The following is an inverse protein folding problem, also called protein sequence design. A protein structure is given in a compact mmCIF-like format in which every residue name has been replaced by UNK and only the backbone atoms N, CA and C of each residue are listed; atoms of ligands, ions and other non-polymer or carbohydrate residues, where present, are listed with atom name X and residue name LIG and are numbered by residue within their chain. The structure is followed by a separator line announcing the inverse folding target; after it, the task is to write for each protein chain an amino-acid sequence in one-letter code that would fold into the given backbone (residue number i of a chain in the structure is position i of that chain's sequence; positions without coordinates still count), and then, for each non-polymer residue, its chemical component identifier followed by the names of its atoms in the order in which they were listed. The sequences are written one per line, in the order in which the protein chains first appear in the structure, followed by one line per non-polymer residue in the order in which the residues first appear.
data_IF_281014360795
#
_entry.id   IF_281014360795
#
_cell.length_a   1.000
_cell.length_b   1.000
_cell.length_c   1.000
_cell.angle_alpha   90.00
_cell.angle_beta   90.00
_cell.angle_gamma   90.00
#
_symmetry.space_group_name_H-M   'P 1'
#
loop_
_entity.id
_entity.type
_entity.pdbx_description
1 polymer ?
#
# COMPACT_ATOMS: atom_id res chain seq x y z
N UNK A 1 14.22 2.59 29.58
CA UNK A 1 13.82 2.74 28.33
C UNK A 1 14.06 0.86 27.50
N UNK A 2 12.82 0.86 27.10
CA UNK A 2 12.52 -0.71 26.34
C UNK A 2 13.61 -1.05 25.42
N UNK A 3 14.61 -1.58 25.21
CA UNK A 3 15.77 -1.79 23.98
C UNK A 3 14.36 -2.62 23.09
N UNK A 4 14.18 -1.15 21.71
CA UNK A 4 13.54 -1.92 20.87
C UNK A 4 14.82 -2.53 19.81
N UNK A 5 14.03 -3.89 19.97
CA UNK A 5 14.99 -4.77 18.85
C UNK A 5 14.52 -5.07 17.51
N UNK A 6 15.24 -4.24 16.61
CA UNK A 6 14.94 -3.90 15.38
C UNK A 6 15.64 -4.64 14.66
N UNK A 7 14.93 -5.28 13.88
CA UNK A 7 15.47 -6.53 12.55
C UNK A 7 15.25 -5.97 11.33
N UNK A 8 16.15 -4.95 10.73
CA UNK A 8 16.48 -4.47 9.45
C UNK A 8 16.17 -5.67 8.28
N UNK A 9 16.44 -6.75 8.32
CA UNK A 9 16.38 -7.64 7.52
C UNK A 9 14.60 -8.42 7.27
N UNK A 10 14.09 -8.53 8.81
CA UNK A 10 12.97 -8.68 8.90
C UNK A 10 11.91 -8.11 8.39
N UNK A 11 12.32 -6.51 8.81
CA UNK A 11 11.74 -5.29 8.38
C UNK A 11 11.68 -5.09 6.54
N UNK A 12 12.39 -5.53 5.83
CA UNK A 12 12.34 -5.37 4.56
C UNK A 12 11.83 -6.41 3.88
N UNK A 13 11.60 -7.84 4.55
CA UNK A 13 10.83 -9.04 4.18
C UNK A 13 9.58 -8.41 4.30
N UNK A 14 9.08 -8.42 5.01
CA UNK A 14 7.60 -7.83 5.35
C UNK A 14 7.38 -6.58 4.59
N UNK A 15 7.97 -5.75 4.38
CA UNK A 15 7.67 -4.56 3.65
C UNK A 15 7.51 -5.36 1.46
N UNK A 16 8.77 -6.20 1.78
CA UNK A 16 8.82 -7.09 0.21
C UNK A 16 7.33 -7.78 -0.31
N UNK A 17 7.12 -8.11 1.06
CA UNK A 17 5.40 -9.17 1.09
C UNK A 17 4.65 -8.32 0.86
N UNK A 18 4.30 -7.49 1.48
CA UNK A 18 3.43 -6.19 1.50
C UNK A 18 3.47 -5.41 0.16
N UNK A 19 3.99 -4.88 -0.32
CA UNK A 19 4.31 -4.35 -1.85
C UNK A 19 4.04 -5.84 -2.70
N UNK A 20 4.25 -6.91 -2.72
CA UNK A 20 3.63 -7.96 -3.54
C UNK A 20 2.41 -8.19 -3.37
N UNK A 21 1.54 -8.55 -2.12
CA UNK A 21 0.23 -8.53 -2.39
C UNK A 21 -0.23 -7.10 -2.71
N UNK A 22 0.69 -5.89 -2.30
CA UNK A 22 -0.57 -4.73 -2.93
C UNK A 22 -0.91 -4.32 -4.49
N UNK A 23 0.58 -5.19 -5.13
CA UNK A 23 0.62 -5.43 -6.51
C UNK A 23 -0.44 -6.36 -7.60
N UNK A 24 -0.51 -6.88 -6.44
CA UNK A 24 -1.51 -8.42 -6.83
C UNK A 24 -2.89 -8.04 -6.78
N UNK A 25 -3.51 -7.37 -5.62
CA UNK A 25 -4.69 -6.45 -5.24
C UNK A 25 -4.84 -5.54 -6.41
N UNK A 26 -3.79 -4.75 -6.92
CA UNK A 26 -3.72 -3.81 -8.09
C UNK A 26 -4.23 -4.66 -8.90
N UNK A 27 -3.90 -5.69 -9.43
CA UNK A 27 -3.93 -6.41 -10.74
C UNK A 27 -5.32 -7.07 -11.01
N UNK A 28 -5.88 -7.62 -9.69
CA UNK A 28 -7.16 -7.53 -9.17
C UNK A 28 -8.25 -7.23 -9.80
N UNK A 29 -8.43 -5.62 -8.82
CA UNK A 29 -9.04 -4.74 -8.58
C UNK A 29 -8.84 -4.16 -10.31
N UNK A 30 -8.31 -4.07 -10.84
CA UNK A 30 -7.83 -2.98 -12.69
C UNK A 30 -8.26 -4.32 -13.45
N UNK A 31 -9.13 -5.47 -12.96
CA UNK A 31 -9.40 -6.37 -13.87
C UNK A 31 -10.63 -5.84 -14.74
N UNK A 32 -11.55 -5.38 -14.06
CA UNK A 32 -12.77 -4.92 -14.26
C UNK A 32 -13.64 -3.68 -13.27
N UNK A 33 -13.86 -2.45 -13.52
CA UNK A 33 -14.56 -1.55 -12.66
C UNK A 33 -16.16 -2.69 -12.96
N UNK A 34 -16.56 -2.47 -11.38
CA UNK A 34 -18.29 -3.20 -11.01
C UNK A 34 -19.23 -2.18 -11.83
N UNK A 35 -20.32 -2.47 -12.66
CA UNK A 35 -21.02 -2.03 -13.17
C UNK A 35 -22.49 -2.49 -13.05
N UNK A 36 -23.55 -1.43 -12.89
CA UNK A 36 -24.72 -1.78 -12.37
C UNK A 36 -25.74 -1.52 -13.66
N UNK A 37 -26.07 -1.69 -14.88
CA UNK A 37 -27.11 -1.54 -16.02
C UNK A 37 -28.13 -1.14 -15.28
N UNK A 38 -28.35 0.24 -15.45
CA UNK A 38 -29.80 0.78 -14.85
C UNK A 38 -30.80 0.01 -15.31
N UNK A 39 -30.95 -0.34 -16.56
CA UNK A 39 -31.91 -0.87 -17.10
C UNK A 39 -32.34 -2.48 -16.37
N UNK A 40 -31.47 -2.86 -15.79
CA UNK A 40 -31.34 -4.25 -14.53
C UNK A 40 -32.42 -3.93 -13.58
N UNK A 41 -32.64 -2.64 -12.95
CA UNK A 41 -33.49 -2.05 -11.81
C UNK A 41 -35.25 -2.56 -11.75
N UNK A 42 -35.14 -2.84 -13.19
CA UNK A 42 -36.84 -2.74 -13.43
C UNK A 42 -37.47 -1.37 -13.42
N UNK A 43 -38.75 -1.51 -14.32
CA UNK A 43 -39.64 -0.71 -14.38
C UNK A 43 -39.95 0.72 -13.49
N UNK A 44 -39.54 1.30 -13.62
CA UNK A 44 -39.62 2.89 -12.63
C UNK A 44 -38.48 2.99 -11.79
N UNK A 45 -37.41 2.29 -12.08
CA UNK A 45 -36.07 2.37 -10.73
C UNK A 45 -34.97 2.80 -11.83
N UNK A 46 -35.26 3.11 -12.99
CA UNK A 46 -34.05 3.39 -13.70
C UNK A 46 -32.38 4.36 -13.10
N UNK A 47 -33.79 5.37 -12.30
CA UNK A 47 -32.89 6.45 -11.71
C UNK A 47 -32.25 6.04 -10.50
N UNK A 48 -32.85 5.13 -9.50
CA UNK A 48 -31.91 4.24 -8.46
C UNK A 48 -30.74 3.12 -9.43
N UNK A 49 -30.78 3.11 -10.48
CA UNK A 49 -30.25 1.75 -10.86
C UNK A 49 -29.00 2.99 -11.31
N UNK A 50 -29.25 3.99 -12.06
CA UNK A 50 -27.67 5.27 -12.45
C UNK A 50 -27.41 5.81 -10.93
N UNK A 51 -28.20 6.00 -9.61
CA UNK A 51 -27.28 6.16 -8.27
C UNK A 51 -26.64 4.95 -8.18
N UNK A 52 -26.99 3.78 -8.17
CA UNK A 52 -26.42 2.63 -8.38
C UNK A 52 -24.62 2.65 -8.48
N UNK A 53 -24.65 2.53 -9.50
CA UNK A 53 -23.68 2.55 -10.82
C UNK A 53 -22.88 3.45 -10.22
N UNK A 54 -23.10 5.15 -10.46
CA UNK A 54 -22.29 5.63 -9.84
C UNK A 54 -21.73 5.43 -8.10
N UNK A 55 -22.28 4.97 -7.65
CA UNK A 55 -21.80 4.41 -6.21
C UNK A 55 -20.53 3.51 -6.28
N UNK A 56 -20.86 2.17 -6.81
CA UNK A 56 -19.92 1.60 -6.99
C UNK A 56 -18.72 1.88 -7.97
N UNK A 57 -18.90 2.76 -9.10
CA UNK A 57 -17.63 3.51 -9.97
C UNK A 57 -16.86 4.56 -8.71
N UNK A 58 -17.84 5.38 -8.22
CA UNK A 58 -17.33 6.16 -6.95
C UNK A 58 -16.36 4.92 -5.69
N UNK A 59 -16.55 4.22 -5.42
CA UNK A 59 -15.96 3.23 -4.54
C UNK A 59 -15.30 2.69 -4.95
N UNK A 60 -15.07 1.91 -6.06
CA UNK A 60 -14.02 1.34 -6.90
C UNK A 60 -12.76 2.31 -7.37
N UNK A 61 -13.53 3.18 -8.04
CA UNK A 61 -12.18 4.38 -7.99
C UNK A 61 -11.29 4.63 -6.24
N UNK A 62 -12.34 4.50 -5.38
CA UNK A 62 -11.50 5.27 -3.88
C UNK A 62 -10.81 4.14 -3.56
N UNK A 63 -10.90 2.92 -4.31
CA UNK A 63 -10.44 1.65 -3.51
C UNK A 63 -8.98 1.93 -4.09
N UNK A 64 -9.03 2.41 -5.99
CA UNK A 64 -8.06 2.46 -6.47
C UNK A 64 -6.99 3.35 -5.79
N UNK A 65 -7.30 4.01 -5.55
CA UNK A 65 -6.85 5.27 -4.75
C UNK A 65 -5.77 4.63 -3.81
N UNK A 66 -6.39 4.08 -2.78
CA UNK A 66 -5.88 4.19 -1.54
C UNK A 66 -5.50 2.80 -1.97
N UNK A 67 -5.05 1.55 -2.78
CA UNK A 67 -3.73 0.38 -3.36
C UNK A 67 -2.70 1.64 -3.92
N UNK A 68 -3.00 2.18 -4.40
CA UNK A 68 -1.61 3.41 -4.48
C UNK A 68 -1.05 4.13 -3.80
N UNK A 69 -2.08 4.62 -2.60
CA UNK A 69 -1.41 4.88 -1.54
C UNK A 69 -0.49 4.09 -0.49
N UNK A 70 -0.79 3.13 -0.29
CA UNK A 70 -0.21 1.54 0.15
C UNK A 70 0.69 1.72 -0.50
N UNK A 71 1.23 1.15 -1.38
CA UNK A 71 2.56 1.15 -2.70
C UNK A 71 3.43 2.46 -1.85
N UNK A 72 2.93 3.79 -2.54
CA UNK A 72 3.55 4.76 -2.03
C UNK A 72 4.78 4.55 -0.44
N UNK A 73 3.57 4.09 0.82
CA UNK A 73 3.89 4.10 1.93
C UNK A 73 4.53 2.70 2.16
N UNK A 74 4.57 1.57 1.20
CA UNK A 74 5.72 0.92 1.18
C UNK A 74 6.90 1.14 0.81
N UNK A 75 6.80 1.63 -0.09
CA UNK A 75 8.40 2.20 -0.52
C UNK A 75 8.69 3.01 -0.08
N UNK A 76 7.92 4.01 0.94
CA UNK A 76 8.43 5.08 1.86
C UNK A 76 9.38 4.37 2.83
N UNK A 77 8.66 3.49 3.76
CA UNK A 77 9.11 2.30 4.83
C UNK A 77 10.29 2.10 4.34
N UNK A 78 10.80 1.47 3.51
CA UNK A 78 11.57 0.49 2.58
C UNK A 78 13.00 1.59 2.86
N UNK A 79 12.67 2.40 2.03
CA UNK A 79 13.55 4.15 2.18
C UNK A 79 14.00 4.13 3.94
N UNK A 80 13.32 4.42 4.55
CA UNK A 80 12.99 4.76 5.92
C UNK A 80 14.33 3.84 6.56
N UNK A 81 13.98 2.74 6.34
CA UNK A 81 15.29 1.42 7.19
C UNK A 81 16.41 1.69 6.34
N UNK A 82 15.97 1.68 4.96
CA UNK A 82 17.68 1.85 4.19
C UNK A 82 18.70 2.85 5.16
N UNK A 83 18.21 3.87 5.21
CA UNK A 83 18.38 5.04 5.79
C UNK A 83 18.98 5.06 6.89
N UNK A 84 18.53 3.87 7.68
CA UNK A 84 18.29 3.94 9.31
C UNK A 84 19.92 2.56 9.36
N UNK A 85 19.50 1.91 8.64
CA UNK A 85 20.67 0.91 8.84
C UNK A 85 22.28 1.69 8.20
N UNK A 86 21.99 2.64 7.11
CA UNK A 86 23.32 3.24 6.68
C UNK A 86 24.36 4.06 8.09
N UNK A 87 22.93 4.61 8.57
CA UNK A 87 23.69 5.78 9.57
C UNK A 87 23.79 4.96 10.70
N UNK A 88 23.30 3.86 10.78
CA UNK A 88 24.12 2.67 11.79
C UNK A 88 25.45 2.34 11.20
N UNK A 89 25.56 1.96 10.52
CA UNK A 89 26.91 1.45 9.66
C UNK A 89 27.65 2.83 9.76
N UNK A 90 27.06 4.31 9.74
CA UNK A 90 28.71 4.98 9.53
C UNK A 90 28.92 5.19 11.20
N UNK A 91 27.65 4.96 12.17
CA UNK A 91 28.29 5.03 13.63
C UNK A 91 29.28 3.97 14.24
N UNK A 92 28.82 2.50 13.58
CA UNK A 92 29.68 1.43 13.75
C UNK A 92 31.18 1.82 13.82
N UNK A 93 31.21 2.21 12.52
CA UNK A 93 32.32 3.00 11.78
C UNK A 93 33.13 3.94 12.53
N UNK A 94 32.23 4.93 13.18
CA UNK A 94 33.06 5.55 13.57
C UNK A 94 33.61 5.55 15.24
N UNK A 95 33.03 4.66 15.70
CA UNK A 95 33.57 4.10 17.10
C UNK A 95 33.86 3.26 17.15
N UNK A 96 34.57 2.47 16.34
CA UNK A 96 35.30 1.65 15.75
C UNK A 96 37.11 2.14 15.26
N UNK A 97 36.65 2.87 14.57
CA UNK A 97 37.86 4.31 14.19
C UNK A 97 38.10 4.70 15.26
N UNK A 98 37.71 5.06 16.29
CA UNK A 98 37.76 6.01 17.62
C UNK A 98 38.68 5.32 18.58
N UNK A 99 38.69 4.50 18.87
CA UNK A 99 39.35 3.25 19.28
C UNK A 99 40.96 2.63 19.02
N UNK A 100 41.57 3.65 18.45
CA UNK A 100 42.83 3.16 17.74
C UNK A 100 43.63 4.50 18.38
#
# INVERSE_FOLDING_TARGET
MDHLDFDPARARAALDDFAREVDRQRGLHGGSAPLFPAEKAGRGFVELGARLDAALGALHGTTAGRLGELERAAGKARSDIEALVDADDAHARSLSGARR
#
